data_IF_740796295385
#
_entry.id   IF_740796295385
#
_cell.length_a   1.000
_cell.length_b   1.000
_cell.length_c   1.000
_cell.angle_alpha   90.00
_cell.angle_beta   90.00
_cell.angle_gamma   90.00
#
_symmetry.space_group_name_H-M   'P 1'
#
loop_
_entity.id
_entity.type
_entity.pdbx_description
1 polymer ?
#
# COMPACT_ATOMS: atom_id res chain seq x y z
N UNK A 1 -18.37 8.77 -24.21
CA UNK A 1 -16.72 9.72 -23.58
C UNK A 1 -15.58 8.53 -23.46
N UNK A 2 -14.93 8.70 -24.10
CA UNK A 2 -13.98 7.43 -24.31
C UNK A 2 -12.80 8.34 -23.39
N UNK A 3 -12.22 7.59 -22.44
CA UNK A 3 -10.86 8.18 -21.77
C UNK A 3 -9.87 6.85 -21.42
N UNK A 4 -8.53 7.37 -22.14
CA UNK A 4 -7.69 6.89 -21.75
C UNK A 4 -6.89 7.37 -20.60
N UNK A 5 -5.76 6.71 -19.87
CA UNK A 5 -4.82 7.34 -19.12
C UNK A 5 -3.66 6.42 -18.97
N UNK A 6 -2.69 7.10 -19.33
CA UNK A 6 -1.04 6.48 -19.18
C UNK A 6 -0.72 7.06 -17.73
N UNK A 7 -0.41 6.35 -17.01
CA UNK A 7 0.50 6.60 -15.72
C UNK A 7 1.65 6.10 -15.86
N UNK A 8 2.48 6.93 -15.51
CA UNK A 8 4.12 7.34 -15.63
C UNK A 8 4.18 6.51 -13.72
N UNK A 9 4.79 5.80 -13.55
CA UNK A 9 4.67 5.47 -11.90
C UNK A 9 6.30 4.91 -11.56
N UNK A 10 6.39 5.19 -10.18
CA UNK A 10 7.49 5.17 -9.23
C UNK A 10 6.51 4.18 -8.50
N UNK A 11 7.29 2.90 -8.34
CA UNK A 11 6.92 1.72 -7.27
C UNK A 11 7.76 1.69 -6.29
N UNK A 12 7.16 2.14 -4.65
CA UNK A 12 7.88 2.00 -3.63
C UNK A 12 7.22 0.17 -2.86
N UNK A 13 8.41 -0.03 -2.54
CA UNK A 13 8.39 -1.79 -1.72
C UNK A 13 8.83 -1.14 -0.70
N UNK A 14 8.37 -1.93 0.28
CA UNK A 14 8.82 -2.35 1.71
C UNK A 14 8.27 -3.58 2.28
N UNK A 15 8.74 -4.64 3.41
CA UNK A 15 8.46 -5.56 3.71
C UNK A 15 8.78 -5.86 5.24
N UNK A 16 7.32 -6.61 5.50
CA UNK A 16 7.59 -6.92 6.84
C UNK A 16 8.54 -8.26 7.48
N UNK A 17 8.96 -7.44 8.76
CA UNK A 17 9.81 -8.50 9.36
C UNK A 17 8.82 -9.86 9.82
N UNK A 18 8.14 -9.29 10.78
CA UNK A 18 7.04 -10.22 10.88
C UNK A 18 5.79 -9.85 10.89
N UNK A 19 4.69 -10.88 10.99
CA UNK A 19 3.34 -10.24 10.95
C UNK A 19 3.04 -10.95 12.07
N UNK A 20 2.25 -9.56 13.37
CA UNK A 20 1.56 -10.14 14.77
C UNK A 20 1.10 -11.15 15.02
N UNK A 21 1.27 -12.61 15.77
CA UNK A 21 0.19 -13.49 15.99
C UNK A 21 0.59 -14.82 15.02
N UNK A 22 1.05 -14.42 14.43
CA UNK A 22 0.98 -15.25 12.17
C UNK A 22 2.79 -15.66 11.92
N UNK A 23 2.52 -16.76 11.55
CA UNK A 23 4.21 -17.48 10.89
C UNK A 23 4.14 -16.59 9.79
N UNK A 24 3.80 -15.37 9.39
CA UNK A 24 3.74 -14.11 7.90
C UNK A 24 4.89 -13.49 7.81
N UNK A 25 4.90 -13.56 6.34
CA UNK A 25 5.79 -11.85 6.15
C UNK A 25 4.56 -11.72 5.27
N UNK A 26 4.93 -10.14 4.67
CA UNK A 26 4.39 -9.56 3.82
C UNK A 26 5.00 -8.69 2.78
N UNK A 27 5.28 -8.79 1.21
CA UNK A 27 5.46 -7.29 1.10
C UNK A 27 4.53 -6.53 0.27
N UNK A 28 4.43 -5.39 0.03
CA UNK A 28 3.84 -4.01 -0.16
C UNK A 28 4.50 -3.62 -1.48
N UNK A 29 3.71 -2.92 -1.94
CA UNK A 29 3.67 -2.12 -3.59
C UNK A 29 2.92 -0.93 -3.84
N UNK A 30 3.39 0.55 -2.97
CA UNK A 30 2.55 1.36 -3.45
C UNK A 30 2.84 2.29 -5.01
N UNK A 31 2.00 2.02 -5.90
CA UNK A 31 2.44 2.68 -6.85
C UNK A 31 2.01 3.63 -7.01
N UNK A 32 2.97 5.02 -7.14
CA UNK A 32 2.60 6.39 -7.21
C UNK A 32 3.32 7.50 -8.61
N UNK A 33 2.14 7.52 -9.38
CA UNK A 33 1.84 8.17 -10.80
C UNK A 33 3.18 9.50 -10.46
N UNK A 34 4.23 9.45 -11.28
CA UNK A 34 4.99 10.72 -11.42
C UNK A 34 3.88 12.26 -12.40
N UNK A 35 3.79 10.92 -12.89
CA UNK A 35 3.07 11.67 -14.57
C UNK A 35 1.41 11.25 -14.70
N UNK A 36 0.92 11.74 -14.57
CA UNK A 36 -0.70 11.44 -15.31
C UNK A 36 -0.97 11.86 -16.50
N UNK A 37 -1.01 11.68 -17.74
CA UNK A 37 -1.39 11.96 -18.87
C UNK A 37 -2.91 11.56 -19.46
N UNK A 38 -3.95 12.36 -19.10
CA UNK A 38 -5.20 11.89 -19.45
C UNK A 38 -5.89 12.50 -20.87
N UNK A 39 -6.20 11.75 -21.94
CA UNK A 39 -7.13 11.68 -23.24
C UNK A 39 -8.50 11.46 -23.01
N UNK A 40 -8.99 12.43 -23.40
CA UNK A 40 -10.41 12.63 -23.52
C UNK A 40 -10.93 12.86 -24.68
N UNK A 41 -12.11 11.98 -25.43
CA UNK A 41 -12.82 12.18 -26.02
C UNK A 41 -14.02 12.55 -25.84
N UNK A 42 -14.42 13.94 -26.38
CA UNK A 42 -15.79 14.37 -26.70
C UNK A 42 -16.21 14.72 -27.88
N UNK A 43 -17.64 14.16 -28.34
CA UNK A 43 -18.31 14.81 -29.63
C UNK A 43 -18.12 15.76 -29.93
N UNK A 44 -18.24 16.98 -28.58
CA UNK A 44 -18.44 18.22 -28.40
C UNK A 44 -17.33 18.85 -28.65
N UNK A 45 -16.18 18.60 -28.09
CA UNK A 45 -14.81 19.18 -27.80
C UNK A 45 -13.72 18.82 -28.64
N UNK A 46 -13.76 17.55 -29.06
CA UNK A 46 -13.00 16.44 -29.79
C UNK A 46 -12.18 16.06 -28.83
N UNK A 47 -10.69 15.88 -28.85
CA UNK A 47 -10.07 15.09 -28.52
C UNK A 47 -9.24 16.42 -27.68
N UNK A 48 -9.21 16.29 -25.91
CA UNK A 48 -8.68 16.83 -25.01
C UNK A 48 -7.24 15.90 -24.29
N UNK A 49 -6.51 16.28 -24.64
CA UNK A 49 -5.34 16.11 -23.49
C UNK A 49 -4.91 16.95 -22.06
N UNK A 50 -4.93 16.21 -21.01
CA UNK A 50 -4.38 16.78 -19.80
C UNK A 50 -3.41 16.49 -19.20
N UNK A 51 -2.18 16.86 -18.36
CA UNK A 51 -1.41 16.25 -17.83
C UNK A 51 -0.64 17.02 -16.47
N UNK A 52 -0.61 16.05 -15.45
CA UNK A 52 -0.29 16.75 -14.10
C UNK A 52 0.65 15.77 -13.52
N UNK A 53 0.90 16.23 -12.19
CA UNK A 53 2.12 15.40 -11.73
C UNK A 53 1.56 14.88 -10.24
N UNK A 54 0.55 14.04 -10.21
CA UNK A 54 0.24 13.79 -8.78
C UNK A 54 1.65 13.33 -7.65
N UNK A 55 2.77 12.58 -7.59
CA UNK A 55 3.72 12.25 -6.59
C UNK A 55 3.84 13.63 -6.18
N UNK A 56 3.90 14.94 -6.62
CA UNK A 56 4.52 16.68 -5.42
C UNK A 56 3.23 16.75 -5.11
N UNK A 57 1.83 16.71 -5.85
CA UNK A 57 0.59 17.26 -5.22
C UNK A 57 0.89 16.13 -3.72
N UNK A 58 0.83 15.04 -3.76
CA UNK A 58 0.97 14.07 -2.66
C UNK A 58 1.97 14.32 -1.69
N UNK A 59 3.05 14.67 -2.17
CA UNK A 59 4.18 14.90 -1.13
C UNK A 59 4.23 16.38 -0.64
N UNK A 60 3.47 17.33 -1.25
CA UNK A 60 3.29 18.88 -0.86
C UNK A 60 2.45 18.21 0.63
N UNK A 61 1.20 17.62 0.20
CA UNK A 61 0.10 17.96 1.48
C UNK A 61 0.62 16.91 2.88
N UNK A 62 1.36 15.89 2.33
CA UNK A 62 2.46 15.00 3.66
C UNK A 62 3.65 16.04 4.07
N UNK A 63 4.41 17.47 2.97
CA UNK A 63 5.27 18.27 4.18
C UNK A 63 4.52 19.19 5.02
N UNK A 64 3.15 19.62 4.48
CA UNK A 64 2.38 20.17 5.08
C UNK A 64 1.79 19.38 6.45
N UNK A 65 1.42 18.44 6.05
CA UNK A 65 1.11 17.54 7.21
C UNK A 65 2.38 17.77 8.74
N UNK A 66 3.57 17.50 8.16
CA UNK A 66 4.20 17.15 9.18
C UNK A 66 4.68 18.74 9.71
N UNK A 67 4.63 19.48 8.85
CA UNK A 67 5.10 20.89 9.40
C UNK A 67 3.86 21.33 10.37
N UNK A 68 2.91 20.97 9.98
CA UNK A 68 1.63 21.40 10.83
C UNK A 68 1.55 20.99 12.45
N UNK A 69 2.27 19.71 12.60
CA UNK A 69 1.99 18.71 13.88
C UNK A 69 3.60 18.82 13.98
N UNK A 70 4.30 19.69 13.78
CA UNK A 70 5.87 19.62 13.68
C UNK A 70 6.58 18.35 14.28
N UNK A 71 6.45 17.43 13.03
CA UNK A 71 6.55 16.04 12.90
C UNK A 71 7.93 15.93 11.98
N UNK A 72 8.98 16.17 12.15
CA UNK A 72 10.43 16.20 11.70
C UNK A 72 10.99 14.56 11.99
N UNK A 73 9.97 13.68 12.81
CA UNK A 73 10.49 11.88 13.23
C UNK A 73 10.30 11.51 11.65
N UNK A 74 10.97 10.37 11.56
CA UNK A 74 10.36 9.10 10.89
C UNK A 74 9.53 8.70 10.85
N UNK A 75 7.98 8.44 10.48
CA UNK A 75 7.17 7.65 10.18
C UNK A 75 7.27 6.20 9.82
N UNK A 76 6.88 5.32 11.25
CA UNK A 76 7.32 4.14 10.88
C UNK A 76 6.41 3.64 12.17
N UNK A 77 5.51 2.81 11.39
CA UNK A 77 4.39 1.59 12.05
C UNK A 77 4.37 1.61 13.52
N UNK A 78 5.41 0.69 13.08
CA UNK A 78 6.24 0.15 14.49
C UNK A 78 6.42 1.11 15.69
N UNK A 79 6.82 1.93 14.88
CA UNK A 79 7.26 2.90 16.39
C UNK A 79 6.14 3.73 16.85
N UNK A 80 5.23 3.36 16.56
CA UNK A 80 3.61 3.76 17.13
C UNK A 80 3.37 2.99 18.65
N UNK A 81 3.37 3.72 19.45
CA UNK A 81 3.45 3.37 20.77
C UNK A 81 3.06 4.51 21.51
N UNK A 82 3.11 4.09 23.70
CA UNK A 82 3.02 5.22 24.46
C UNK A 82 0.98 5.08 25.01
N UNK A 83 0.58 5.91 25.53
CA UNK A 83 -0.43 5.54 26.17
C UNK A 83 -1.04 6.93 26.24
N UNK A 84 -0.19 8.19 25.68
CA UNK A 84 -1.21 9.39 25.34
C UNK A 84 -1.02 10.35 23.85
N UNK A 85 -2.56 10.32 23.73
CA UNK A 85 -2.70 11.05 21.99
C UNK A 85 -1.41 12.43 21.92
N UNK A 86 -0.37 12.25 21.35
CA UNK A 86 0.65 13.22 20.66
C UNK A 86 0.24 13.89 19.52
N UNK A 87 1.27 15.21 19.20
CA UNK A 87 1.29 15.62 17.71
C UNK A 87 1.81 14.44 16.42
N UNK A 88 2.70 13.95 17.09
CA UNK A 88 3.18 13.13 16.19
C UNK A 88 1.93 12.41 15.54
N UNK A 89 1.23 11.36 16.29
CA UNK A 89 -0.19 10.42 16.50
C UNK A 89 -1.02 10.99 15.27
N UNK A 90 -1.54 12.16 15.91
CA UNK A 90 -2.09 13.44 14.68
C UNK A 90 -0.96 12.76 12.91
N UNK A 91 -0.28 13.34 12.95
CA UNK A 91 0.98 13.36 11.71
C UNK A 91 0.80 11.42 11.38
N UNK A 92 0.72 10.76 11.85
CA UNK A 92 0.33 9.28 11.24
C UNK A 92 -0.62 9.25 11.05
N UNK A 93 -1.76 9.32 12.12
CA UNK A 93 -3.38 9.35 11.37
C UNK A 93 -3.67 10.04 10.15
N UNK A 94 -3.32 11.49 10.12
CA UNK A 94 -3.36 12.27 8.74
C UNK A 94 -2.20 11.85 7.53
N UNK A 95 -1.36 11.42 7.71
CA UNK A 95 -0.37 10.42 6.74
C UNK A 95 -0.73 9.39 6.02
N UNK A 96 -1.52 8.96 6.69
CA UNK A 96 -2.24 7.54 6.15
C UNK A 96 -3.71 7.93 5.76
N UNK A 97 -4.37 9.08 6.44
CA UNK A 97 -5.82 9.30 5.65
C UNK A 97 -5.56 10.52 4.35
N UNK A 98 -4.31 10.56 4.25
CA UNK A 98 -3.52 11.65 2.59
C UNK A 98 -3.60 10.06 2.02
N UNK A 99 -2.62 9.00 2.36
CA UNK A 99 -2.21 7.88 1.35
C UNK A 99 -3.99 7.12 1.12
N UNK A 100 -4.57 7.11 2.14
CA UNK A 100 -5.84 6.19 1.15
C UNK A 100 -6.62 7.36 0.58
N UNK A 101 -6.90 8.76 0.79
CA UNK A 101 -7.25 9.39 -0.30
C UNK A 101 -6.87 9.51 -1.66
N UNK A 102 -5.42 9.44 -1.94
CA UNK A 102 -4.67 9.35 -3.02
C UNK A 102 -4.99 8.17 -3.98
N UNK A 103 -5.53 7.10 -2.85
CA UNK A 103 -5.78 5.77 -3.83
C UNK A 103 -7.20 6.18 -4.89
N UNK A 104 -7.73 7.06 -4.15
CA UNK A 104 -8.93 7.53 -5.14
C UNK A 104 -8.94 7.55 -7.05
N UNK A 105 -9.68 7.26 -7.22
CA UNK A 105 -9.44 7.81 -8.62
C UNK A 105 -10.50 8.49 -9.30
N UNK A 106 -11.57 8.84 -8.18
CA UNK A 106 -12.61 9.63 -8.41
C UNK A 106 -13.09 10.04 -6.46
N UNK A 107 -13.88 11.69 -6.72
CA UNK A 107 -14.42 12.58 -5.77
C UNK A 107 -13.25 12.06 -4.45
N UNK A 108 -11.89 12.93 -4.64
CA UNK A 108 -11.36 12.72 -3.52
C UNK A 108 -11.84 13.40 -2.31
N UNK A 109 -11.24 13.80 -1.37
CA UNK A 109 -12.01 14.57 0.02
C UNK A 109 -10.77 15.18 0.12
N UNK A 110 -9.25 14.69 -0.07
CA UNK A 110 -8.46 16.10 0.63
C UNK A 110 -7.86 16.47 -0.65
N UNK A 111 -7.11 15.53 -1.70
CA UNK A 111 -6.89 15.93 -2.82
C UNK A 111 -8.03 17.05 -3.76
N UNK A 112 -7.56 17.76 -4.92
CA UNK A 112 -8.11 18.98 -5.60
C UNK A 112 -8.55 17.80 -6.58
N UNK A 113 -7.53 16.80 -7.06
CA UNK A 113 -8.01 15.68 -8.37
C UNK A 113 -7.64 14.44 -7.83
N UNK A 114 -7.81 13.66 -8.28
CA UNK A 114 -7.91 11.99 -8.12
C UNK A 114 -5.95 11.63 -8.21
N UNK A 115 -5.50 11.38 -7.59
CA UNK A 115 -3.68 10.84 -7.84
C UNK A 115 -3.98 9.86 -8.36
N UNK A 116 -4.64 9.19 -8.50
CA UNK A 116 -4.22 7.24 -9.06
C UNK A 116 -3.01 6.76 -8.13
N UNK A 117 -3.27 6.65 -7.48
CA UNK A 117 -2.10 6.11 -6.60
C UNK A 117 -3.05 4.73 -6.15
N UNK A 118 -2.03 3.65 -6.48
CA UNK A 118 -2.00 2.29 -6.40
C UNK A 118 -1.52 1.51 -5.20
N UNK A 119 -2.34 1.04 -4.67
CA UNK A 119 -1.44 -0.67 -3.14
C UNK A 119 -1.58 -1.91 -3.73
N UNK A 120 -0.47 -2.35 -3.62
CA UNK A 120 -0.66 -4.10 -3.51
C UNK A 120 0.09 -5.01 -2.55
N UNK A 121 -0.46 -5.56 -1.54
CA UNK A 121 0.33 -6.82 -0.42
C UNK A 121 0.20 -7.67 -0.81
N UNK A 122 1.24 -8.53 -0.51
CA UNK A 122 1.20 -10.08 -0.98
C UNK A 122 1.83 -10.38 0.66
N UNK A 123 1.28 -11.43 1.76
CA UNK A 123 1.03 -11.90 2.45
C UNK A 123 1.48 -13.96 2.42
N UNK A 124 2.71 -14.16 3.22
CA UNK A 124 3.14 -16.07 2.45
C UNK A 124 3.58 -16.16 3.64
N UNK A 125 3.66 -17.51 4.41
CA UNK A 125 4.03 -18.21 5.43
C UNK A 125 5.34 -18.38 5.43
N UNK A 126 6.07 -17.64 6.33
CA UNK A 126 7.68 -18.30 6.81
C UNK A 126 7.96 -19.46 7.09
N UNK A 127 9.04 -19.78 6.46
CA UNK A 127 8.96 -21.22 7.02
C UNK A 127 8.63 -22.15 5.67
N UNK A 128 8.74 -21.09 4.28
CA UNK A 128 8.34 -21.87 2.87
C UNK A 128 9.94 -22.97 2.86
N UNK A 129 9.90 -24.06 1.97
CA UNK A 129 10.98 -24.99 1.75
C UNK A 129 11.49 -24.40 0.51
N UNK A 130 12.85 -23.89 1.55
CA UNK A 130 13.88 -22.69 0.52
C UNK A 130 14.36 -23.34 -0.71
N UNK A 131 14.63 -24.73 -0.63
CA UNK A 131 15.72 -25.50 -1.10
C UNK A 131 15.31 -25.70 -2.44
N UNK A 132 13.82 -25.44 -3.08
CA UNK A 132 13.61 -25.36 -4.55
C UNK A 132 14.09 -23.86 -5.14
N UNK A 133 14.72 -22.93 -4.18
CA UNK A 133 14.69 -21.81 -4.59
C UNK A 133 16.36 -21.79 -4.42
N UNK A 134 17.00 -22.44 -5.06
CA UNK A 134 18.44 -22.58 -5.42
C UNK A 134 19.40 -21.40 -5.30
N UNK A 135 20.45 -22.36 -4.89
CA UNK A 135 21.34 -20.93 -3.97
C UNK A 135 22.63 -21.67 -2.81
N UNK A 136 23.72 -20.84 -2.97
CA UNK A 136 24.70 -21.62 -1.93
C UNK A 136 24.56 -21.79 -0.31
N UNK A 137 23.25 -20.97 -0.09
CA UNK A 137 23.57 -20.82 1.33
C UNK A 137 22.00 -20.39 1.92
N UNK A 138 21.15 -20.46 2.85
CA UNK A 138 20.08 -20.22 3.44
C UNK A 138 19.60 -18.63 3.46
N UNK A 139 20.51 -17.76 3.37
CA UNK A 139 20.45 -16.39 3.34
C UNK A 139 20.08 -16.44 1.67
N UNK A 140 20.67 -16.86 0.70
CA UNK A 140 20.43 -16.73 -0.70
C UNK A 140 19.26 -17.43 -1.13
N UNK A 141 18.99 -18.42 -0.40
CA UNK A 141 17.38 -18.92 -0.85
C UNK A 141 16.25 -18.22 -0.73
N UNK A 142 16.53 -17.69 0.90
CA UNK A 142 15.61 -16.68 1.14
C UNK A 142 15.06 -15.65 0.33
N UNK A 143 16.47 -15.15 0.50
CA UNK A 143 16.29 -13.59 -0.83
C UNK A 143 15.66 -13.98 -1.99
N UNK A 144 16.20 -15.14 -2.74
CA UNK A 144 15.48 -15.66 -3.90
C UNK A 144 14.23 -15.98 -4.23
N UNK A 145 13.67 -16.49 -2.70
CA UNK A 145 11.98 -16.37 -2.41
C UNK A 145 11.14 -15.25 -2.36
N UNK A 146 12.07 -14.45 -1.26
CA UNK A 146 11.62 -13.09 -1.41
C UNK A 146 11.29 -12.08 -2.68
N UNK A 147 12.35 -12.18 -3.51
CA UNK A 147 12.78 -11.90 -5.15
C UNK A 147 11.36 -12.36 -5.83
N UNK A 148 11.11 -13.85 -5.45
CA UNK A 148 9.78 -14.54 -6.93
C UNK A 148 8.74 -13.95 -6.32
N UNK A 149 8.46 -13.67 -5.02
CA UNK A 149 7.22 -12.83 -4.33
C UNK A 149 7.05 -11.71 -4.81
N UNK A 150 8.05 -10.81 -5.24
CA UNK A 150 8.01 -9.63 -5.09
C UNK A 150 7.88 -9.49 -6.59
N UNK A 151 8.56 -10.52 -7.74
CA UNK A 151 7.84 -10.62 -9.07
C UNK A 151 6.37 -10.99 -8.86
N UNK A 152 5.61 -11.79 -8.74
CA UNK A 152 4.42 -12.56 -8.66
C UNK A 152 3.74 -11.16 -7.92
N UNK A 153 4.20 -10.40 -7.16
CA UNK A 153 3.27 -9.19 -6.59
C UNK A 153 2.98 -8.08 -7.81
N UNK A 154 4.08 -7.66 -8.31
CA UNK A 154 4.60 -6.84 -9.71
C UNK A 154 3.66 -7.23 -10.40
N UNK A 155 4.10 -8.41 -11.09
CA UNK A 155 2.89 -8.98 -12.11
C UNK A 155 1.48 -8.98 -11.94
N UNK A 156 1.34 -9.33 -10.89
CA UNK A 156 -0.37 -9.38 -10.09
C UNK A 156 -0.85 -8.46 -10.31
N UNK A 157 -0.28 -7.14 -9.35
CA UNK A 157 -1.15 -6.07 -9.04
C UNK A 157 -0.51 -5.10 -10.37
N UNK A 158 -0.02 -5.38 -11.39
CA UNK A 158 0.35 -4.56 -12.95
C UNK A 158 -0.88 -5.45 -13.40
N UNK A 159 -1.01 -6.42 -13.61
CA UNK A 159 -2.46 -6.97 -14.57
C UNK A 159 -3.53 -6.69 -13.55
N UNK A 160 -3.71 -6.92 -12.18
CA UNK A 160 -5.27 -6.60 -11.75
C UNK A 160 -5.60 -4.76 -11.91
N UNK A 161 -5.03 -4.59 -11.47
CA UNK A 161 -4.83 -2.67 -10.79
C UNK A 161 -5.34 -2.00 -12.40
N UNK A 162 -4.59 -2.34 -13.26
CA UNK A 162 -4.98 -1.43 -14.31
C UNK A 162 -5.24 -1.74 -15.98
N UNK A 163 -5.39 -1.62 -16.72
CA UNK A 163 -6.45 -2.40 -17.73
C UNK A 163 -5.88 -1.44 -19.12
N UNK A 164 -6.81 -1.69 -20.23
CA UNK A 164 -6.11 -1.01 -21.56
C UNK A 164 -6.49 0.20 -21.56
N UNK A 165 -7.51 0.79 -20.44
CA UNK A 165 -7.80 2.11 -20.42
C UNK A 165 -7.34 3.08 -19.29
N UNK A 166 -6.43 2.41 -18.42
CA UNK A 166 -5.62 3.11 -17.63
C UNK A 166 -4.37 2.36 -17.74
N UNK A 167 -3.46 2.57 -18.67
CA UNK A 167 -2.37 2.07 -19.01
C UNK A 167 -1.08 2.57 -17.62
N UNK A 168 0.03 1.64 -17.65
CA UNK A 168 0.76 1.85 -16.76
C UNK A 168 2.34 1.60 -17.75
N UNK A 169 2.88 2.88 -16.98
CA UNK A 169 4.78 2.40 -17.28
C UNK A 169 5.49 2.81 -16.09
N UNK A 170 6.09 1.59 -15.70
CA UNK A 170 7.00 1.55 -14.43
C UNK A 170 8.19 2.25 -14.93
N UNK A 171 8.66 3.15 -14.56
CA UNK A 171 9.40 3.90 -14.82
C UNK A 171 10.62 3.55 -13.74
N UNK A 172 10.84 3.08 -12.52
CA UNK A 172 11.48 2.76 -10.90
C UNK A 172 11.07 1.96 -9.89
N UNK A 173 11.46 1.29 -9.62
CA UNK A 173 11.36 0.58 -8.09
C UNK A 173 11.78 0.92 -7.46
N UNK A 174 11.67 1.37 -5.69
CA UNK A 174 12.36 1.45 -4.97
C UNK A 174 11.97 0.98 -3.44
N UNK A 175 13.43 0.40 -2.79
CA UNK A 175 13.15 -0.56 -1.87
C UNK A 175 13.40 -0.21 -0.63
N UNK A 176 12.95 0.01 0.65
CA UNK A 176 13.32 0.31 1.33
C UNK A 176 14.29 -0.16 1.90
N UNK A 177 15.89 0.58 2.48
CA UNK A 177 17.30 -0.04 2.51
C UNK A 177 17.64 -1.41 1.81
N UNK A 178 18.15 -2.43 2.65
CA UNK A 178 18.97 -3.68 2.24
C UNK A 178 17.85 -4.58 2.76
N UNK A 179 17.59 -5.38 1.81
CA UNK A 179 16.53 -6.72 2.51
C UNK A 179 17.02 -7.62 2.86
N UNK A 180 18.28 -7.78 2.70
CA UNK A 180 19.25 -9.13 3.33
C UNK A 180 20.49 -8.80 3.04
N UNK A 181 21.21 -10.05 3.05
CA UNK A 181 22.34 -9.96 3.23
C UNK A 181 23.48 -9.44 1.62
N UNK A 182 22.44 -8.51 0.60
CA UNK A 182 22.80 -8.46 -0.67
C UNK A 182 21.18 -7.24 -1.13
N UNK A 183 21.67 -6.30 -2.26
CA UNK A 183 20.51 -5.94 -2.99
C UNK A 183 19.51 -6.96 -3.65
N UNK A 184 18.48 -6.87 -3.83
CA UNK A 184 17.49 -7.33 -5.02
C UNK A 184 18.30 -7.46 -6.42
N UNK A 185 18.10 -8.67 -6.41
CA UNK A 185 18.96 -8.66 -8.14
C UNK A 185 17.63 -8.08 -9.60
N UNK A 186 18.39 -7.09 -9.72
CA UNK A 186 17.17 -6.37 -10.92
C UNK A 186 16.92 -7.65 -12.48
N UNK A 187 17.99 -8.54 -12.30
CA UNK A 187 17.44 -9.57 -13.39
C UNK A 187 16.11 -10.66 -13.36
N UNK A 188 16.44 -11.23 -11.70
CA UNK A 188 15.86 -12.39 -11.42
C UNK A 188 14.51 -11.32 -10.75
N UNK A 189 14.06 -10.12 -10.76
CA UNK A 189 12.75 -9.53 -10.21
C UNK A 189 12.09 -8.88 -11.70
N UNK A 190 12.97 -7.67 -12.52
CA UNK A 190 12.60 -6.70 -13.78
C UNK A 190 12.32 -7.60 -15.14
N UNK A 191 13.89 -8.20 -15.19
CA UNK A 191 13.98 -8.24 -16.08
C UNK A 191 13.11 -10.03 -16.98
N UNK A 192 12.90 -10.70 -15.61
CA UNK A 192 12.26 -11.75 -15.48
C UNK A 192 10.86 -11.52 -16.10
N UNK A 193 10.40 -10.38 -15.75
CA UNK A 193 9.18 -9.65 -16.40
C UNK A 193 9.09 -9.44 -17.69
N UNK A 194 10.44 -8.49 -17.98
CA UNK A 194 10.16 -7.90 -19.26
C UNK A 194 10.29 -8.82 -20.39
N UNK A 195 11.07 -10.11 -20.01
CA UNK A 195 11.47 -10.95 -21.38
C UNK A 195 11.55 -12.47 -20.61
N UNK A 196 10.75 -13.29 -21.16
CA UNK A 196 10.73 -14.83 -20.81
C UNK A 196 10.98 -15.35 -21.85
N UNK A 197 12.61 -16.01 -21.73
CA UNK A 197 13.46 -16.80 -22.51
C UNK A 197 12.99 -18.05 -22.84
N UNK A 198 12.34 -18.17 -22.17
CA UNK A 198 11.69 -19.74 -22.66
C UNK A 198 10.43 -19.36 -24.33
N UNK A 199 9.79 -18.58 -24.37
CA UNK A 199 8.56 -17.80 -25.52
C UNK A 199 9.02 -17.11 -26.24
N UNK A 200 10.25 -15.92 -26.29
CA UNK A 200 10.86 -15.21 -26.94
C UNK A 200 9.26 -13.50 -26.55
N UNK A 201 8.62 -13.79 -25.91
CA UNK A 201 7.39 -13.05 -25.73
C UNK A 201 7.40 -12.50 -23.89
N UNK A 202 7.12 -11.09 -23.55
CA UNK A 202 6.93 -10.75 -22.65
C UNK A 202 5.61 -11.38 -21.84
N UNK A 203 5.97 -11.75 -20.16
CA UNK A 203 4.51 -12.29 -19.87
C UNK A 203 3.65 -11.22 -19.25
N UNK A 204 3.84 -9.80 -19.37
CA UNK A 204 3.32 -8.84 -19.30
C UNK A 204 1.94 -8.63 -20.10
N UNK A 205 0.74 -8.00 -19.59
CA UNK A 205 -0.17 -7.44 -20.89
C UNK A 205 0.36 -6.46 -21.41
N UNK A 206 -0.53 -5.61 -22.40
CA UNK A 206 -0.08 -4.73 -23.53
C UNK A 206 0.16 -3.29 -23.12
N UNK A 207 -1.02 -3.30 -21.55
CA UNK A 207 -1.36 -1.86 -21.14
C UNK A 207 0.04 -2.21 -19.84
N UNK A 208 0.93 -3.00 -19.61
CA UNK A 208 1.89 -3.19 -18.65
C UNK A 208 2.97 -3.30 -19.07
N UNK A 209 4.16 -1.75 -18.92
CA UNK A 209 5.03 -1.48 -19.65
C UNK A 209 6.51 -1.25 -18.23
N UNK A 210 7.31 -1.89 -18.78
CA UNK A 210 8.53 -0.89 -18.17
C UNK A 210 9.54 0.14 -18.99
N UNK A 211 9.67 1.27 -18.27
CA UNK A 211 10.69 2.04 -19.13
C UNK A 211 11.76 0.81 -19.26
N UNK A 212 12.58 1.20 -20.15
CA UNK A 212 14.19 0.78 -20.92
C UNK A 212 15.05 1.31 -19.78
N UNK A 213 14.82 2.21 -18.88
CA UNK A 213 15.65 2.65 -17.62
C UNK A 213 15.44 1.85 -16.98
N UNK A 214 14.40 1.08 -16.51
CA UNK A 214 13.78 0.66 -15.36
C UNK A 214 14.69 0.00 -14.01
N UNK A 215 14.84 0.23 -13.10
CA UNK A 215 16.15 -0.03 -12.47
C UNK A 215 15.31 -0.01 -10.62
N UNK A 216 15.90 -1.35 -9.51
CA UNK A 216 15.73 -1.17 -8.38
C UNK A 216 16.62 -0.53 -7.64
N UNK A 217 16.25 0.90 -6.92
CA UNK A 217 16.72 1.68 -6.19
C UNK A 217 17.00 1.36 -4.92
N UNK A 218 17.83 0.80 -3.88
CA UNK A 218 17.94 0.67 -2.72
C UNK A 218 17.98 2.26 -1.90
N UNK A 219 17.15 2.20 -0.85
CA UNK A 219 17.14 3.49 -0.21
C UNK A 219 16.97 3.55 1.08
N UNK A 220 17.71 3.76 2.54
CA UNK A 220 16.98 3.85 3.24
C UNK A 220 15.63 4.69 3.63
N UNK A 221 14.77 4.80 3.88
CA UNK A 221 13.32 5.41 4.05
C UNK A 221 13.29 6.25 5.28
N UNK A 222 14.79 6.61 5.62
CA UNK A 222 15.20 7.71 6.86
C UNK A 222 14.96 9.52 5.92
N UNK A 223 14.18 10.33 5.46
CA UNK A 223 14.04 11.27 5.18
C UNK A 223 15.09 12.19 5.45
N UNK A 224 15.77 12.21 6.87
CA UNK A 224 16.51 13.48 7.04
C UNK A 224 17.85 12.97 6.82
N UNK A 225 18.38 11.81 6.11
CA UNK A 225 19.62 11.83 5.30
C UNK A 225 19.66 12.57 3.90
N UNK A 226 18.68 13.04 3.36
CA UNK A 226 18.70 13.59 2.54
C UNK A 226 18.25 15.19 2.67
N UNK A 227 18.91 16.07 1.49
CA UNK A 227 18.70 17.14 1.22
C UNK A 227 17.17 17.53 0.69
N UNK A 228 16.55 18.41 1.66
CA UNK A 228 14.94 18.54 1.22
C UNK A 228 15.04 18.59 -0.95
N UNK A 229 13.84 18.52 -1.32
CA UNK A 229 13.91 19.08 -2.61
C UNK A 229 14.67 17.94 -3.89
N UNK A 230 15.36 17.14 -2.98
CA UNK A 230 16.01 16.00 -4.09
C UNK A 230 15.09 14.85 -4.11
N UNK A 231 15.44 14.04 -5.29
CA UNK A 231 15.06 12.45 -5.48
C UNK A 231 14.94 11.58 -4.18
N UNK A 232 16.23 11.26 -4.05
CA UNK A 232 16.11 10.59 -2.23
C UNK A 232 15.42 11.08 -1.38
N UNK A 233 15.28 12.41 -1.03
CA UNK A 233 13.96 12.65 -0.23
C UNK A 233 12.69 12.51 -0.75
N UNK A 234 12.45 12.47 -1.74
CA UNK A 234 10.79 11.92 -2.42
C UNK A 234 10.80 10.57 -1.69
N UNK A 235 11.85 10.14 -2.34
CA UNK A 235 11.60 8.61 -2.25
C UNK A 235 11.84 8.11 -0.55
N UNK A 236 12.92 8.76 0.18
CA UNK A 236 12.65 8.04 1.23
C UNK A 236 11.16 8.55 2.06
N UNK A 237 10.18 9.54 1.73
CA UNK A 237 9.48 10.03 2.19
C UNK A 237 8.11 8.98 1.76
N UNK A 238 8.22 8.57 0.54
CA UNK A 238 7.40 7.93 -0.09
C UNK A 238 7.39 5.58 0.21
N UNK A 239 8.48 5.45 0.99
CA UNK A 239 8.80 4.49 1.63
C UNK A 239 8.39 4.57 2.79
N UNK A 240 8.40 5.52 3.73
CA UNK A 240 7.62 5.77 5.19
C UNK A 240 6.34 5.56 4.56
N UNK A 241 5.40 6.31 3.90
CA UNK A 241 4.19 5.78 3.55
C UNK A 241 4.08 4.35 2.82
N UNK A 242 4.59 3.59 2.48
CA UNK A 242 4.06 2.41 2.14
C UNK A 242 4.76 1.44 3.47
N UNK A 243 5.59 1.98 4.45
CA UNK A 243 5.54 1.32 5.21
C UNK A 243 4.13 1.56 6.57
N UNK A 244 3.55 2.89 6.53
CA UNK A 244 2.61 2.82 7.20
C UNK A 244 1.30 2.06 6.96
N UNK A 245 1.02 2.47 5.38
CA UNK A 245 0.19 1.46 4.83
C UNK A 245 0.43 -0.17 4.75
N UNK A 246 1.46 -0.56 4.96
CA UNK A 246 1.70 -2.11 5.43
C UNK A 246 0.96 -2.44 6.61
N UNK A 247 1.86 -1.48 7.50
CA UNK A 247 1.09 -1.87 9.08
C UNK A 247 0.14 -1.52 9.40
N UNK A 248 -0.61 -0.49 8.88
CA UNK A 248 -1.82 -0.67 8.75
C UNK A 248 -3.04 -1.40 8.31
N UNK A 249 -2.81 -2.09 7.38
CA UNK A 249 -2.79 -3.56 6.44
C UNK A 249 -3.34 -4.50 7.23
N UNK A 250 -2.04 -4.72 7.95
CA UNK A 250 -1.70 -5.72 8.97
C UNK A 250 -2.64 -5.79 9.75
N UNK A 251 -2.36 -4.45 10.75
CA UNK A 251 -3.68 -4.14 11.52
C UNK A 251 -4.50 -4.75 11.28
N UNK A 252 -5.29 -4.08 10.04
CA UNK A 252 -7.14 -4.20 9.70
C UNK A 252 -6.91 -5.58 9.75
N UNK A 253 -6.13 -6.17 9.09
CA UNK A 253 -6.20 -7.85 8.27
C UNK A 253 -6.19 -8.79 9.29
N UNK A 254 -5.07 -8.77 10.06
CA UNK A 254 -4.91 -9.91 11.15
C UNK A 254 -4.71 -9.45 12.36
N UNK A 255 -4.65 -8.26 12.86
CA UNK A 255 -4.99 -8.28 14.55
C UNK A 255 -6.81 -7.98 14.61
N UNK A 256 -6.98 -7.11 13.96
CA UNK A 256 -8.28 -6.42 13.51
C UNK A 256 -7.85 -5.02 14.30
N UNK A 257 -8.70 -4.07 13.83
CA UNK A 257 -8.99 -2.57 14.61
C UNK A 257 -10.30 -2.58 15.17
N UNK A 258 -10.65 -1.88 16.63
CA UNK A 258 -11.83 -1.60 17.31
C UNK A 258 -12.55 -0.33 16.25
N UNK A 259 -13.52 0.06 16.53
CA UNK A 259 -14.16 0.99 15.27
C UNK A 259 -14.16 1.72 16.43
N UNK A 260 -13.80 3.33 15.91
CA UNK A 260 -13.54 3.98 17.02
C UNK A 260 -14.00 5.45 16.26
N UNK A 261 -15.32 5.73 16.72
CA UNK A 261 -16.05 6.98 16.79
C UNK A 261 -15.69 8.18 16.45
N UNK A 262 -14.47 8.73 17.22
CA UNK A 262 -14.08 10.21 17.33
C UNK A 262 -12.28 9.87 17.03
N UNK A 263 -11.58 10.51 16.85
CA UNK A 263 -10.45 10.86 16.75
C UNK A 263 -9.80 11.34 18.67
N UNK A 264 -8.94 10.85 18.78
CA UNK A 264 -8.34 11.17 20.24
C UNK A 264 -8.07 12.63 19.85
N UNK A 265 -8.19 13.74 20.92
CA UNK A 265 -7.52 14.97 21.27
C UNK A 265 -5.86 15.09 21.66
N UNK A 266 -4.94 15.49 21.03
CA UNK A 266 -3.87 15.88 22.50
C UNK A 266 -4.16 15.60 23.67
N UNK A 267 -3.50 15.29 23.92
CA UNK A 267 -3.42 15.12 25.94
C UNK A 267 -4.05 13.40 25.87
N UNK A 268 -5.34 13.13 25.09
CA UNK A 268 -5.96 12.20 25.76
C UNK A 268 -5.34 11.05 25.82
N UNK A 269 -5.55 9.99 26.76
CA UNK A 269 -5.33 9.14 27.37
C UNK A 269 -6.37 7.37 26.66
N UNK A 270 -5.00 7.08 25.46
CA UNK A 270 -5.56 6.05 25.16
C UNK A 270 -4.82 4.95 25.99
N UNK A 271 -5.53 4.03 26.40
CA UNK A 271 -5.36 2.74 27.28
C UNK A 271 -5.61 1.79 26.68
N UNK A 272 -5.13 0.39 27.10
CA UNK A 272 -5.22 -0.76 25.95
C UNK A 272 -6.92 -1.06 25.82
N UNK A 273 -7.86 -0.65 26.90
CA UNK A 273 -8.55 -1.28 27.00
C UNK A 273 -9.81 -0.49 26.04
N UNK A 274 -9.79 0.58 25.89
CA UNK A 274 -10.35 1.55 24.95
C UNK A 274 -10.10 2.34 24.11
N UNK A 275 -8.74 2.25 23.65
CA UNK A 275 -8.39 3.34 22.89
C UNK A 275 -6.79 2.87 22.15
N UNK A 276 -6.50 1.48 21.01
CA UNK A 276 -5.34 1.44 20.77
C UNK A 276 -4.81 2.71 19.56
N UNK A 277 -4.04 3.25 19.86
CA UNK A 277 -3.37 4.18 18.75
C UNK A 277 -3.43 3.78 17.36
N UNK A 278 -2.67 2.77 17.48
CA UNK A 278 -2.84 1.76 15.91
C UNK A 278 -3.82 1.31 15.32
N UNK A 279 -4.86 1.19 16.36
CA UNK A 279 -5.88 1.30 16.12
C UNK A 279 -6.93 2.64 15.18
N UNK A 280 -6.71 3.46 16.20
CA UNK A 280 -7.20 4.59 15.09
C UNK A 280 -6.12 5.65 14.34
N UNK A 281 -5.47 5.13 14.22
CA UNK A 281 -4.00 5.56 13.33
C UNK A 281 -4.56 4.44 11.80
N UNK A 282 -4.63 3.37 12.04
CA UNK A 282 -5.64 2.01 10.88
C UNK A 282 -6.41 2.50 10.71
N UNK A 283 -7.09 3.00 11.25
CA UNK A 283 -9.19 3.14 10.72
C UNK A 283 -9.23 3.66 9.93
N UNK A 284 -8.66 4.57 8.30
CA UNK A 284 -8.83 5.39 7.39
C UNK A 284 -8.18 4.08 6.31
N UNK A 285 -7.45 3.27 6.61
CA UNK A 285 -7.32 1.67 5.84
C UNK A 285 -8.83 1.00 6.38
N UNK A 286 -8.76 0.69 7.36
CA UNK A 286 -10.14 -0.40 7.58
C UNK A 286 -11.52 -0.09 7.06
N UNK A 287 -11.79 1.38 6.80
CA UNK A 287 -12.64 1.82 6.43
C UNK A 287 -12.31 1.89 4.40
N UNK A 288 -11.45 1.70 4.28
CA UNK A 288 -10.95 1.59 2.59
C UNK A 288 -11.06 0.01 2.26
N UNK A 289 -10.72 -0.85 3.46
CA UNK A 289 -10.64 -2.22 2.97
C UNK A 289 -12.70 -2.68 2.94
N UNK A 290 -13.01 -1.95 4.39
CA UNK A 290 -14.36 -2.84 4.78
C UNK A 290 -15.45 -1.82 3.83
N UNK A 291 -14.77 -1.41 2.36
CA UNK A 291 -15.89 -0.68 1.22
C UNK A 291 -16.44 -2.18 0.44
N UNK A 292 -14.92 -3.33 0.31
CA UNK A 292 -15.44 -4.48 0.02
C UNK A 292 -16.62 -5.26 0.15
N UNK A 293 -17.17 -4.97 1.31
CA UNK A 293 -17.98 -5.61 1.79
C UNK A 293 -19.90 -5.07 1.51
N UNK A 294 -19.37 -3.66 0.56
CA UNK A 294 -20.47 -3.33 0.05
C UNK A 294 -20.98 -4.28 -1.27
N UNK A 295 -20.38 -5.48 -1.76
CA UNK A 295 -19.95 -5.97 -3.01
C UNK A 295 -20.63 -5.10 -4.49
N UNK A 296 -21.46 -5.27 -5.08
CA UNK A 296 -21.87 -4.23 -6.13
C UNK A 296 -21.38 -3.16 -5.97
N UNK A 297 -21.95 -2.18 -4.84
CA UNK A 297 -21.37 -0.62 -4.11
C UNK A 297 -20.07 -0.67 -4.27
N UNK A 298 -19.13 -1.21 -3.90
CA UNK A 298 -17.60 -1.66 -4.57
C UNK A 298 -16.99 -1.03 -5.80
N UNK A 299 -17.94 -1.62 -6.83
CA UNK A 299 -17.75 -1.01 -8.18
C UNK A 299 -17.54 0.11 -8.34
N UNK A 300 -18.93 0.90 -7.90
CA UNK A 300 -18.75 2.18 -7.83
C UNK A 300 -18.31 3.82 -6.72
N UNK A 301 -17.29 2.96 -5.92
CA UNK A 301 -16.61 3.32 -4.87
C UNK A 301 -15.40 4.50 -5.47
N UNK A 302 -14.82 4.83 -5.07
CA UNK A 302 -13.71 6.05 -5.42
C UNK A 302 -12.00 5.17 -5.65
N UNK A 303 -12.19 3.96 -4.15
CA UNK A 303 -11.32 2.74 -4.19
C UNK A 303 -11.51 1.80 -5.54
N UNK A 304 -12.52 1.67 -6.12
CA UNK A 304 -12.47 0.38 -7.19
C UNK A 304 -11.09 0.10 -7.96
N UNK A 305 -10.12 -0.92 -7.93
CA UNK A 305 -9.42 -0.83 -8.33
C UNK A 305 -8.16 -0.33 -8.04
N UNK A 306 -7.59 0.07 -6.49
CA UNK A 306 -6.89 1.16 -6.07
C UNK A 306 -6.17 0.34 -5.10
N UNK A 307 -6.78 -1.32 -4.93
CA UNK A 307 -5.91 -2.00 -3.85
C UNK A 307 -6.24 -3.03 -4.18
N UNK A 308 -5.07 -4.11 -3.88
CA UNK A 308 -5.36 -5.59 -3.76
C UNK A 308 -4.54 -6.17 -2.13
N UNK A 309 -5.19 -7.05 -1.94
CA UNK A 309 -4.51 -7.43 -0.76
C UNK A 309 -4.51 -8.94 -0.55
N UNK A 310 -3.79 -9.80 -1.15
CA UNK A 310 -3.56 -11.45 -0.84
C UNK A 310 -2.72 -11.92 0.05
N UNK A 311 -3.38 -13.02 0.06
CA UNK A 311 -2.35 -14.37 1.02
C UNK A 311 -1.96 -15.17 -0.26
N UNK A 312 -1.09 -15.82 -0.09
CA UNK A 312 -0.43 -17.07 -0.80
C UNK A 312 -0.01 -18.12 -0.12
N UNK A 313 -0.78 -18.98 -0.79
CA UNK A 313 -0.28 -20.88 0.20
C UNK A 313 0.92 -21.49 -0.98
N UNK A 314 1.76 -22.26 -0.69
CA UNK A 314 2.42 -23.03 -1.51
C UNK A 314 1.96 -24.64 -0.62
N UNK A 315 1.18 -25.15 -1.84
CA UNK A 315 0.75 -26.40 -1.30
C UNK A 315 1.09 -27.31 -2.58
N UNK A 316 1.24 -28.82 -2.58
CA UNK A 316 1.68 -29.70 -3.45
C UNK A 316 0.78 -29.63 -5.02
N UNK A 317 -0.11 -28.86 -4.78
CA UNK A 317 -0.61 -28.87 -6.01
C UNK A 317 -1.08 -27.69 -6.38
N UNK A 318 0.20 -27.00 -5.77
CA UNK A 318 0.86 -25.20 -6.49
C UNK A 318 0.63 -24.43 -6.15
N UNK A 319 0.39 -22.44 -6.34
CA UNK A 319 0.01 -21.65 -5.92
C UNK A 319 -0.95 -21.39 -5.67
N UNK A 320 -1.74 -21.48 -4.72
CA UNK A 320 -3.18 -20.77 -4.29
C UNK A 320 -2.89 -18.98 -3.71
N UNK A 321 -4.05 -18.28 -4.00
CA UNK A 321 -4.11 -17.01 -3.72
C UNK A 321 -5.26 -16.68 -3.16
N UNK A 322 -5.48 -16.59 -2.06
CA UNK A 322 -6.58 -15.81 -1.37
C UNK A 322 -6.60 -14.10 -0.85
N UNK A 323 -7.83 -13.75 -1.32
CA UNK A 323 -8.55 -12.14 -0.65
C UNK A 323 -7.87 -12.11 0.47
N UNK A 324 -7.62 -11.22 1.21
CA UNK A 324 -7.40 -11.24 2.53
C UNK A 324 -8.75 -10.35 2.92
N UNK A 325 -9.14 -10.15 3.92
CA UNK A 325 -10.72 -9.79 4.64
C UNK A 325 -10.34 -8.67 5.60
N UNK A 326 -10.72 -7.84 6.04
CA UNK A 326 -10.57 -7.09 6.70
C UNK A 326 -11.06 -8.14 8.45
N UNK A 327 -10.52 -8.15 9.09
CA UNK A 327 -11.14 -8.49 10.54
C UNK A 327 -11.61 -7.12 11.29
N UNK A 328 -13.06 -7.85 12.00
CA UNK A 328 -13.43 -7.00 13.17
C UNK A 328 -13.27 -7.66 14.24
N UNK A 329 -13.01 -6.41 15.46
CA UNK A 329 -12.61 -7.21 16.83
C UNK A 329 -14.62 -6.19 17.37
N UNK A 330 -15.46 -7.69 17.82
CA UNK A 330 -16.71 -7.20 18.10
C UNK A 330 -16.14 -6.31 19.65
N UNK A 331 -16.93 -5.01 19.72
CA UNK A 331 -16.87 -4.62 21.12
C UNK A 331 -17.77 -5.46 22.34
N UNK A 332 -16.84 -5.82 23.21
CA UNK A 332 -18.09 -6.47 24.45
C UNK A 332 -19.02 -5.58 25.16
N UNK A 333 -18.88 -4.15 24.95
CA UNK A 333 -19.58 -3.56 25.77
C UNK A 333 -20.78 -2.76 24.83
N UNK A 334 -20.85 -3.04 23.38
CA UNK A 334 -21.87 -2.98 22.54
C UNK A 334 -22.75 -4.02 22.79
N UNK A 335 -22.30 -5.40 22.90
CA UNK A 335 -23.64 -6.56 23.30
C UNK A 335 -24.03 -6.61 24.36
N UNK A 336 -23.47 -5.18 25.20
CA UNK A 336 -24.12 -5.65 26.73
C UNK A 336 -25.41 -4.39 26.79
N UNK A 337 -25.33 -3.47 26.04
CA UNK A 337 -25.86 -2.10 25.62
C UNK A 337 -27.45 -2.69 25.19
N UNK A 338 -27.20 -3.48 23.65
CA UNK A 338 -28.11 -4.48 23.46
C UNK A 338 -29.41 -5.04 24.21
N UNK A 339 -28.78 -6.06 25.33
CA UNK A 339 -29.90 -6.61 26.27
C UNK A 339 -30.67 -6.15 27.22
N UNK A 340 -30.74 -4.71 26.98
CA UNK A 340 -31.36 -4.00 28.14
C UNK A 340 -32.34 -2.91 27.63
N UNK A 341 -32.34 -3.14 26.50
CA UNK A 341 -33.61 -2.43 25.65
C UNK A 341 -35.07 -3.25 25.41
N UNK A 342 -34.86 -4.73 25.73
CA UNK A 342 -36.28 -5.37 25.75
C UNK A 342 -36.53 -5.91 26.88
N UNK A 343 -36.83 -5.61 27.84
CA UNK A 343 -37.56 -5.69 29.03
C UNK A 343 -38.62 -4.48 30.07
N UNK A 344 -39.15 -3.74 29.15
CA UNK A 344 -40.19 -3.05 29.67
C UNK A 344 -41.29 -2.85 28.90
N UNK A 345 -42.14 -3.54 28.51
CA UNK A 345 -43.19 -3.33 28.36
C UNK A 345 -44.34 -4.59 29.31
N UNK A 346 -44.48 -4.25 29.95
CA UNK A 346 -45.68 -4.59 31.09
C UNK A 346 -46.65 -3.25 31.69
#
# INVERSE_FOLDING_TARGET
MSSTSLHRVVIYHDETKDVPKRNFKGHVLLFVPTTLSVESETPLLGTSQEEYFPRELFLTELIRCRQKFDCDGKLHFAEISGQTWNKYDCAYHKAIALAVDALRSKSPQIFSRPLNCKIATIFYPKGADWDIYGGDSRKEQKLRHDETLLRILLKGAGHYLYDDSNRIEVTKIVSDGYPAHRELDEDRVVWRLIYDGSCGKTPLRDYVTFSEDASIVHLPSDHKKYQPDTEEYKHANFLQIADLLLGAIMRSCYVGARPIRMTPKIGDHCNKDHCNKRDVIAQPVKEMLDKRKRGIGFRNSGHYKSFTITQVTFSNDGINFQEVQSVDIQDKDLLQMSLFIDDSVD
#
